data_IF_164856750765
#
_entry.id   IF_164856750765
#
_cell.length_a   1.000
_cell.length_b   1.000
_cell.length_c   1.000
_cell.angle_alpha   90.00
_cell.angle_beta   90.00
_cell.angle_gamma   90.00
#
_symmetry.space_group_name_H-M   'P 1'
#
loop_
_entity.id
_entity.type
_entity.pdbx_description
1 polymer ?
#
# COMPACT_ATOMS: atom_id res chain seq x y z
N UNK A 1 -27.58 13.13 -8.04
CA UNK A 1 -27.16 11.70 -8.66
C UNK A 1 -26.82 10.82 -7.30
N UNK A 2 -27.42 9.52 -7.51
CA UNK A 2 -27.52 8.53 -6.30
C UNK A 2 -25.82 8.38 -6.10
N UNK A 3 -24.73 8.63 -7.07
CA UNK A 3 -23.35 7.80 -7.21
C UNK A 3 -22.98 8.68 -6.15
N UNK A 4 -23.68 10.00 -5.68
CA UNK A 4 -22.77 10.78 -4.52
C UNK A 4 -22.87 10.60 -2.95
N UNK A 5 -24.23 9.70 -2.86
CA UNK A 5 -24.48 9.10 -1.74
C UNK A 5 -23.57 7.97 -1.52
N UNK A 6 -23.43 7.02 -2.59
CA UNK A 6 -22.52 5.65 -2.92
C UNK A 6 -21.04 6.46 -2.12
N UNK A 7 -20.72 7.59 -2.81
CA UNK A 7 -19.25 7.82 -2.52
C UNK A 7 -19.10 8.72 -1.41
N UNK A 8 -20.38 9.04 -0.38
CA UNK A 8 -20.04 9.63 0.71
C UNK A 8 -20.19 8.29 1.42
N UNK A 9 -20.70 7.20 1.52
CA UNK A 9 -20.70 6.15 2.10
C UNK A 9 -19.50 5.43 1.97
N UNK A 10 -18.67 5.00 1.05
CA UNK A 10 -17.43 3.86 0.04
C UNK A 10 -16.42 5.16 0.55
N UNK A 11 -16.32 6.45 0.93
CA UNK A 11 -15.15 7.44 1.40
C UNK A 11 -14.85 7.07 2.08
N UNK A 12 -15.81 7.70 3.76
CA UNK A 12 -15.20 7.28 5.01
C UNK A 12 -14.53 5.69 5.32
N UNK A 13 -15.34 4.87 4.54
CA UNK A 13 -14.81 3.38 4.78
C UNK A 13 -13.24 3.29 4.39
N UNK A 14 -13.32 3.36 3.29
CA UNK A 14 -11.87 3.32 2.41
C UNK A 14 -10.62 4.41 3.28
N UNK A 15 -11.19 5.37 4.18
CA UNK A 15 -9.91 5.91 4.72
C UNK A 15 -9.92 5.12 5.71
N UNK A 16 -10.75 4.46 6.51
CA UNK A 16 -10.61 3.94 8.14
C UNK A 16 -9.59 2.88 7.64
N UNK A 17 -9.76 2.13 6.56
CA UNK A 17 -9.30 0.31 6.26
C UNK A 17 -8.01 1.01 5.75
N UNK A 18 -7.71 2.26 5.20
CA UNK A 18 -6.10 2.55 4.89
C UNK A 18 -5.76 2.65 6.00
N UNK A 19 -5.55 3.72 7.06
CA UNK A 19 -5.59 3.92 8.17
C UNK A 19 -5.06 2.32 9.02
N UNK A 20 -6.29 1.65 9.01
CA UNK A 20 -5.85 0.16 9.53
C UNK A 20 -4.80 -0.49 9.32
N UNK A 21 -4.58 -0.43 7.74
CA UNK A 21 -3.81 -0.92 7.34
C UNK A 21 -2.49 -1.02 7.47
N UNK A 22 -2.15 0.45 7.18
CA UNK A 22 -1.19 1.10 7.11
C UNK A 22 -0.17 0.92 8.74
N UNK A 23 -1.39 0.91 9.88
CA UNK A 23 -1.02 0.41 11.34
C UNK A 23 -0.69 -1.00 11.50
N UNK A 24 -1.09 -1.50 11.23
CA UNK A 24 -1.37 -2.93 11.02
C UNK A 24 0.38 -3.03 10.64
N UNK A 25 0.71 -3.01 9.18
CA UNK A 25 2.09 -2.98 8.75
C UNK A 25 2.94 -2.41 9.25
N UNK A 26 2.60 -1.56 9.67
CA UNK A 26 4.07 -0.80 10.47
C UNK A 26 4.12 -1.53 12.23
N UNK A 27 3.27 -2.22 12.51
CA UNK A 27 3.49 -3.36 13.62
C UNK A 27 3.93 -4.26 13.48
N UNK A 28 4.15 -4.91 12.21
CA UNK A 28 5.02 -6.14 12.24
C UNK A 28 6.29 -6.20 11.72
N UNK A 29 6.86 -7.09 12.78
CA UNK A 29 8.14 -6.58 12.77
C UNK A 29 9.03 -7.54 11.62
N UNK A 30 10.46 -7.02 11.47
CA UNK A 30 10.81 -7.24 9.86
C UNK A 30 10.74 -8.58 9.96
N UNK A 31 11.20 -9.32 10.79
CA UNK A 31 11.72 -10.62 11.08
C UNK A 31 10.76 -11.81 10.46
N UNK A 32 9.32 -11.27 10.72
CA UNK A 32 8.06 -11.92 10.36
C UNK A 32 7.80 -12.05 8.85
N UNK A 33 8.12 -10.64 8.00
CA UNK A 33 8.59 -10.86 6.74
C UNK A 33 9.39 -11.63 6.43
N UNK A 34 10.62 -11.81 6.94
CA UNK A 34 11.60 -12.81 6.43
C UNK A 34 10.94 -14.23 6.64
N UNK A 35 10.45 -14.38 7.50
CA UNK A 35 9.56 -15.74 7.98
C UNK A 35 8.82 -15.78 7.09
N UNK A 36 7.93 -15.14 6.29
CA UNK A 36 6.97 -15.23 5.28
C UNK A 36 7.41 -15.12 4.19
N UNK A 37 9.14 -14.87 3.54
CA UNK A 37 9.30 -14.44 2.87
C UNK A 37 10.45 -16.58 2.48
N UNK A 38 10.87 -17.00 3.39
CA UNK A 38 11.25 -18.09 3.54
C UNK A 38 10.16 -19.50 3.04
N UNK A 39 8.96 -19.21 3.71
CA UNK A 39 8.00 -20.08 3.36
C UNK A 39 7.39 -19.90 1.88
N UNK A 40 7.76 -18.89 1.87
CA UNK A 40 6.80 -19.01 0.41
C UNK A 40 7.46 -18.78 -0.81
N UNK A 41 9.03 -19.41 -0.54
CA UNK A 41 9.75 -19.94 -1.42
C UNK A 41 10.10 -19.72 -2.44
N UNK A 42 10.11 -17.76 -2.51
CA UNK A 42 10.05 -17.29 -3.53
C UNK A 42 11.30 -15.93 -3.60
N UNK A 43 12.06 -15.51 -4.43
CA UNK A 43 12.85 -14.82 -4.90
C UNK A 43 12.09 -13.00 -5.31
N UNK A 44 11.37 -12.73 -4.28
CA UNK A 44 10.45 -11.64 -3.90
C UNK A 44 10.61 -10.99 -3.14
N UNK A 45 10.91 -10.12 -2.77
CA UNK A 45 10.70 -9.27 -1.78
C UNK A 45 9.27 -9.16 -1.12
N UNK A 46 9.53 -9.22 0.87
CA UNK A 46 8.44 -9.31 0.88
C UNK A 46 8.42 -8.20 2.27
N UNK A 47 7.27 -6.95 2.86
CA UNK A 47 5.92 -7.29 1.36
C UNK A 47 6.23 -6.48 0.19
N UNK A 48 5.74 -7.12 -1.04
CA UNK A 48 6.07 -6.69 -2.01
C UNK A 48 5.59 -5.45 -2.25
N UNK A 49 6.74 -4.43 -2.78
CA UNK A 49 6.38 -2.89 -3.16
C UNK A 49 5.91 -2.53 -4.65
N UNK A 50 4.66 -2.00 -4.33
CA UNK A 50 3.45 -1.85 -5.38
C UNK A 50 4.18 -1.00 -6.32
N UNK A 51 4.18 -0.78 -7.61
CA UNK A 51 4.52 0.04 -8.64
C UNK A 51 3.27 1.35 -8.68
N UNK A 52 3.72 2.53 -8.49
CA UNK A 52 2.30 3.56 -8.66
C UNK A 52 2.44 4.06 -9.90
N UNK A 53 1.81 4.03 -10.71
CA UNK A 53 1.86 5.37 -11.80
C UNK A 53 0.88 6.53 -11.80
N UNK A 54 1.51 7.50 -12.29
CA UNK A 54 0.76 8.53 -12.03
C UNK A 54 1.03 9.55 -13.11
N UNK A 55 -0.20 10.32 -14.25
CA UNK A 55 -0.64 10.72 -15.14
C UNK A 55 -0.92 12.36 -14.64
N UNK A 56 0.03 13.22 -14.50
CA UNK A 56 0.12 14.68 -13.79
C UNK A 56 0.53 15.12 -14.90
N UNK A 57 0.05 16.88 -15.11
CA UNK A 57 0.64 17.89 -15.40
C UNK A 57 2.11 18.22 -15.12
N UNK A 58 3.04 18.22 -15.50
CA UNK A 58 4.47 18.84 -15.15
C UNK A 58 4.51 20.09 -14.14
N UNK A 59 3.36 21.15 -13.83
CA UNK A 59 3.24 22.39 -13.11
C UNK A 59 2.75 21.91 -11.98
N UNK A 60 2.19 20.23 -12.13
CA UNK A 60 1.30 19.86 -10.76
C UNK A 60 2.43 19.13 -10.15
N UNK A 61 3.93 18.92 -9.83
CA UNK A 61 4.81 17.92 -10.08
C UNK A 61 6.32 19.18 -8.77
N UNK A 62 5.81 18.96 -7.62
CA UNK A 62 7.01 19.63 -6.36
C UNK A 62 7.80 18.76 -6.27
N UNK A 63 9.62 18.66 -6.84
CA UNK A 63 10.47 17.66 -5.45
C UNK A 63 11.11 18.79 -5.06
N UNK A 64 11.38 18.46 -3.52
CA UNK A 64 11.95 19.08 -2.69
C UNK A 64 12.88 17.53 -1.94
N UNK A 65 14.66 17.91 -2.32
CA UNK A 65 15.47 17.31 -1.08
C UNK A 65 14.64 17.20 -0.11
N UNK A 66 14.43 16.10 0.83
CA UNK A 66 14.45 15.86 1.81
C UNK A 66 15.39 16.05 2.87
N UNK A 67 15.23 16.18 4.17
CA UNK A 67 16.50 16.54 5.14
C UNK A 67 16.92 15.43 5.56
N UNK A 68 15.97 14.61 4.82
CA UNK A 68 16.79 13.47 5.36
C UNK A 68 18.11 13.10 4.09
N UNK A 69 19.00 12.76 4.39
CA UNK A 69 20.00 12.61 2.85
C UNK A 69 19.61 11.20 2.53
N UNK A 70 19.73 10.94 0.85
CA UNK A 70 18.90 9.74 0.28
C UNK A 70 17.42 10.48 -0.25
N UNK A 71 16.41 10.55 0.33
CA UNK A 71 15.45 11.27 -0.10
C UNK A 71 14.71 12.36 -0.27
N UNK A 72 13.80 11.94 -1.34
CA UNK A 72 12.89 13.51 -1.76
C UNK A 72 11.39 13.54 -1.38
N UNK A 73 11.58 14.54 -1.15
CA UNK A 73 10.02 15.01 -0.81
C UNK A 73 9.17 14.98 -2.85
N UNK A 74 8.17 14.35 -2.68
CA UNK A 74 7.36 14.65 -3.90
C UNK A 74 5.51 15.08 -3.39
N UNK A 75 5.55 16.24 -3.90
CA UNK A 75 3.83 16.82 -3.58
C UNK A 75 3.24 16.74 -5.11
N UNK A 76 1.90 16.58 -5.20
CA UNK A 76 1.45 16.33 -6.02
C UNK A 76 0.07 16.57 -6.07
N UNK A 77 -0.67 17.19 -6.83
CA UNK A 77 -1.94 17.89 -6.92
C UNK A 77 -2.81 16.52 -8.03
N UNK A 78 -3.62 15.74 -7.66
CA UNK A 78 -3.84 14.67 -8.35
C UNK A 78 -5.59 15.03 -8.27
N UNK A 79 -6.02 14.51 -9.77
CA UNK A 79 -7.66 14.27 -9.07
C UNK A 79 -7.96 12.64 -8.18
N UNK A 80 -8.73 12.97 -7.34
CA UNK A 80 -9.13 11.70 -6.62
C UNK A 80 -9.62 10.62 -7.42
N UNK A 81 -10.66 10.57 -8.59
CA UNK A 81 -10.26 9.08 -9.23
C UNK A 81 -8.88 8.46 -9.89
N UNK A 82 -8.13 9.54 -10.48
CA UNK A 82 -6.82 8.95 -10.97
C UNK A 82 -5.96 8.58 -9.86
N UNK A 83 -6.03 9.03 -8.59
CA UNK A 83 -4.89 7.94 -7.56
C UNK A 83 -5.83 6.77 -7.09
N UNK A 84 -7.28 7.15 -6.91
CA UNK A 84 -8.00 5.99 -6.49
C UNK A 84 -7.73 4.60 -7.94
N UNK A 85 -7.28 4.86 -9.19
CA UNK A 85 -7.32 4.33 -10.38
C UNK A 85 -6.00 3.56 -10.10
N UNK A 86 -4.74 4.27 -10.02
CA UNK A 86 -3.47 4.28 -9.76
C UNK A 86 -3.27 3.29 -8.68
N UNK A 87 -3.71 3.43 -7.19
CA UNK A 87 -3.43 2.46 -6.10
C UNK A 87 -4.36 1.41 -6.63
N UNK A 88 -5.70 1.41 -7.01
CA UNK A 88 -6.33 -0.11 -7.55
C UNK A 88 -5.44 -0.79 -8.78
N UNK A 89 -4.82 -0.31 -9.60
CA UNK A 89 -4.00 -0.49 -10.18
C UNK A 89 -2.18 -1.51 -9.80
N UNK A 90 -1.86 -0.59 -8.95
CA UNK A 90 -0.77 -1.14 -8.10
C UNK A 90 -1.00 -2.41 -7.39
N UNK A 91 -2.14 -2.73 -6.69
CA UNK A 91 -2.42 -3.37 -5.63
C UNK A 91 -3.44 -4.85 -6.74
N UNK A 92 -3.34 -4.80 -7.92
CA UNK A 92 -4.08 -5.78 -8.68
C UNK A 92 -2.66 -6.87 -8.92
N UNK A 93 -1.73 -6.61 -8.82
CA UNK A 93 -0.54 -7.33 -8.56
C UNK A 93 -0.36 -8.86 -8.11
N UNK A 94 -0.74 -10.49 -9.24
CA UNK A 94 -0.37 -11.64 -8.42
C UNK A 94 0.08 -11.29 -6.97
N UNK A 95 1.17 -10.59 -6.68
CA UNK A 95 1.99 -10.79 -5.47
C UNK A 95 1.09 -10.55 -4.61
N UNK A 96 0.14 -9.40 -4.70
CA UNK A 96 -0.88 -8.71 -3.53
C UNK A 96 -1.74 -9.49 -3.20
N UNK A 97 -2.49 -10.27 -4.07
CA UNK A 97 -3.18 -11.48 -3.73
C UNK A 97 -2.43 -12.70 -3.00
N UNK A 98 -1.17 -13.07 -3.28
CA UNK A 98 -0.22 -13.77 -2.17
C UNK A 98 -0.06 -12.73 -1.10
N UNK A 99 0.33 -11.90 -0.92
CA UNK A 99 0.81 -11.25 0.47
C UNK A 99 -0.84 -11.76 1.08
N UNK A 100 -1.83 -11.07 0.67
CA UNK A 100 -3.01 -11.27 1.53
C UNK A 100 -3.70 -12.59 1.70
N UNK A 101 -3.10 -13.48 0.98
CA UNK A 101 -3.76 -14.99 1.54
C UNK A 101 -2.04 -15.30 2.28
N UNK A 102 -0.62 -15.00 2.45
CA UNK A 102 0.10 -15.43 3.56
C UNK A 102 -0.56 -14.67 4.85
N UNK A 103 -0.68 -13.30 4.57
CA UNK A 103 -1.08 -13.06 6.14
C UNK A 103 -2.60 -13.34 6.48
N UNK A 104 -3.60 -14.15 5.69
CA UNK A 104 -4.69 -14.72 6.26
C UNK A 104 -4.35 -16.30 6.57
N UNK A 105 -3.13 -17.10 6.22
CA UNK A 105 -2.72 -18.12 6.39
C UNK A 105 -1.81 -18.17 7.67
N UNK A 106 -1.03 -17.18 7.81
CA UNK A 106 -0.20 -16.59 9.05
C UNK A 106 -0.77 -16.57 10.38
N UNK A 107 -1.91 -17.17 10.72
CA UNK A 107 -2.24 -17.94 11.68
C UNK A 107 -0.96 -17.66 13.21
N UNK A 108 -0.69 -16.38 13.25
CA UNK A 108 0.03 -16.01 14.99
C UNK A 108 1.41 -17.10 15.13
N UNK A 109 1.85 -17.92 13.76
CA UNK A 109 2.93 -18.60 14.00
C UNK A 109 4.24 -17.93 15.18
N UNK A 110 4.02 -18.00 15.76
CA UNK A 110 5.42 -17.41 16.92
C UNK A 110 4.55 -15.95 17.83
N UNK A 111 3.54 -16.01 17.68
CA UNK A 111 3.58 -15.12 19.18
C UNK A 111 3.83 -16.05 20.81
N UNK A 112 4.80 -16.75 20.68
CA UNK A 112 5.90 -17.65 21.74
C UNK A 112 6.87 -18.34 20.54
N UNK A 113 8.09 -17.35 20.55
CA UNK A 113 9.30 -17.94 20.66
C UNK A 113 10.42 -16.52 20.95
#
# INVERSE_FOLDING_TARGET
DDRLHEVGEVLPRLAGDLGRLHALLGQVAPETWDYLADEQGADLEWPPVPRLELRVDPDQVELDPDREPGYVRLRLDVPLPALLGALAHGLRGPEFARLAAACAEARGANATH
#
